data_IF_872509892051
#
_entry.id   IF_872509892051
#
_cell.length_a   1.000
_cell.length_b   1.000
_cell.length_c   1.000
_cell.angle_alpha   90.00
_cell.angle_beta   90.00
_cell.angle_gamma   90.00
#
_symmetry.space_group_name_H-M   'P 1'
#
loop_
_entity.id
_entity.type
_entity.pdbx_description
1 polymer ?
#
# COMPACT_ATOMS: atom_id res chain seq x y z
N UNK A 1 4.19 -9.20 -4.12
CA UNK A 1 3.42 -8.41 -5.31
C UNK A 1 1.67 -9.24 -5.12
N UNK A 2 1.14 -8.51 -5.48
CA UNK A 2 -0.87 -9.00 -5.67
C UNK A 2 -1.32 -8.02 -6.81
N UNK A 3 -2.18 -8.18 -7.59
CA UNK A 3 -3.61 -7.81 -8.25
C UNK A 3 -4.45 -7.46 -7.10
N UNK A 4 -4.15 -6.56 -6.38
CA UNK A 4 -5.14 -6.54 -4.97
C UNK A 4 -6.40 -5.14 -5.15
N UNK A 5 -6.14 -4.44 -5.81
CA UNK A 5 -7.11 -2.90 -5.67
C UNK A 5 -7.35 -2.42 -7.00
N UNK A 6 -8.98 -2.22 -7.36
CA UNK A 6 -9.07 -1.39 -8.27
C UNK A 6 -8.69 0.30 -8.25
N UNK A 7 -8.32 0.44 -6.57
CA UNK A 7 -7.55 1.76 -6.67
C UNK A 7 -6.16 1.83 -6.76
N UNK A 8 -5.73 0.93 -7.76
CA UNK A 8 -4.31 0.89 -7.62
C UNK A 8 -4.16 1.98 -8.74
N UNK A 9 -4.74 1.60 -9.72
CA UNK A 9 -5.32 2.35 -11.05
C UNK A 9 -5.17 3.48 -11.47
N UNK A 10 -6.15 4.09 -10.26
CA UNK A 10 -6.41 5.47 -10.20
C UNK A 10 -5.49 6.09 -9.27
N UNK A 11 -4.85 5.63 -8.68
CA UNK A 11 -3.46 6.33 -7.65
C UNK A 11 -2.28 6.24 -8.73
N UNK A 12 -1.60 5.62 -9.45
CA UNK A 12 -0.79 5.47 -10.40
C UNK A 12 -1.06 5.28 -11.46
N UNK A 13 -2.18 4.93 -11.94
CA UNK A 13 -2.00 4.22 -13.53
C UNK A 13 -1.89 2.91 -13.78
N UNK A 14 -2.60 2.94 -15.30
CA UNK A 14 -1.85 1.23 -15.71
C UNK A 14 -0.98 1.06 -16.10
N UNK A 15 -0.05 2.01 -16.46
CA UNK A 15 1.51 1.52 -16.67
C UNK A 15 2.37 1.12 -15.53
N UNK A 16 2.01 2.03 -14.05
CA UNK A 16 2.82 1.53 -12.78
C UNK A 16 2.63 0.81 -11.88
N UNK A 17 2.99 -0.13 -11.39
CA UNK A 17 2.59 -0.57 -9.86
C UNK A 17 2.59 0.29 -9.06
N UNK A 18 2.04 0.46 -7.69
CA UNK A 18 2.44 1.18 -6.76
C UNK A 18 3.04 0.44 -5.88
N UNK A 19 4.35 0.74 -5.18
CA UNK A 19 4.85 0.05 -4.37
C UNK A 19 4.61 0.91 -2.92
N UNK A 20 4.44 0.30 -1.57
CA UNK A 20 4.41 0.56 -0.28
C UNK A 20 5.07 -0.32 0.33
N UNK A 21 6.21 0.74 1.09
CA UNK A 21 7.69 0.07 1.23
C UNK A 21 7.25 1.15 3.06
N UNK A 22 7.66 0.49 3.76
CA UNK A 22 8.58 1.18 5.58
C UNK A 22 9.55 1.93 5.20
N UNK A 23 10.83 1.67 4.04
CA UNK A 23 12.10 2.14 4.04
C UNK A 23 11.83 2.45 3.09
N UNK A 24 12.69 3.72 2.87
CA UNK A 24 12.51 5.08 1.81
C UNK A 24 14.02 4.45 0.69
N UNK A 25 14.81 3.39 1.52
CA UNK A 25 16.11 2.91 0.76
C UNK A 25 15.29 1.88 -0.59
N UNK A 26 14.74 1.04 0.51
CA UNK A 26 14.17 -0.24 -0.52
C UNK A 26 13.04 0.83 -1.40
N UNK A 27 11.88 1.32 -0.85
CA UNK A 27 11.05 2.25 -1.72
C UNK A 27 11.73 2.62 -3.24
N UNK A 28 12.87 3.84 -2.64
CA UNK A 28 13.83 4.01 -4.10
C UNK A 28 14.40 2.98 -5.33
N UNK A 29 15.03 1.76 -4.43
CA UNK A 29 15.40 1.02 -5.15
C UNK A 29 14.21 0.32 -6.45
N UNK A 30 13.15 -0.24 -5.61
CA UNK A 30 12.02 -0.40 -6.31
C UNK A 30 12.14 0.22 -7.74
N UNK A 31 11.46 1.44 -7.45
CA UNK A 31 11.70 3.04 -8.38
C UNK A 31 12.54 2.65 -9.31
N UNK A 32 13.73 2.51 -8.79
CA UNK A 32 14.95 2.72 -10.09
C UNK A 32 14.91 1.51 -10.51
N UNK A 33 14.80 0.12 -9.73
CA UNK A 33 14.88 -1.29 -10.84
C UNK A 33 13.91 -0.74 -11.76
N UNK A 34 12.68 -0.28 -11.82
CA UNK A 34 11.15 -0.15 -12.68
C UNK A 34 11.77 0.66 -13.08
N UNK A 35 12.31 1.80 -13.44
CA UNK A 35 12.66 2.34 -14.84
C UNK A 35 13.79 2.12 -15.45
N UNK A 36 14.73 1.33 -15.24
CA UNK A 36 15.94 0.55 -15.61
C UNK A 36 14.79 -0.89 -16.40
N UNK A 37 14.23 -1.12 -15.58
CA UNK A 37 13.53 -2.62 -16.17
C UNK A 37 12.56 -2.72 -17.33
N UNK A 38 11.97 -1.01 -17.75
CA UNK A 38 10.46 -1.04 -18.28
C UNK A 38 9.67 -0.86 -17.24
N UNK A 39 9.45 -1.81 -16.36
CA UNK A 39 8.42 -1.90 -15.66
C UNK A 39 8.09 -0.48 -14.46
N UNK A 40 7.44 0.02 -14.59
CA UNK A 40 7.44 1.39 -13.93
C UNK A 40 6.79 0.61 -12.34
N UNK A 41 7.39 1.49 -11.26
CA UNK A 41 6.85 1.72 -10.18
C UNK A 41 6.56 3.26 -9.45
N UNK A 42 5.34 3.65 -8.71
CA UNK A 42 5.45 4.57 -7.62
C UNK A 42 5.37 4.21 -6.67
N UNK A 43 5.70 5.18 -5.92
CA UNK A 43 5.13 5.46 -4.19
C UNK A 43 3.50 5.05 -3.67
N UNK A 44 3.47 4.57 -2.83
CA UNK A 44 1.89 4.78 -2.07
C UNK A 44 2.16 5.24 -0.92
N UNK A 45 1.39 6.32 -0.34
CA UNK A 45 1.37 6.64 0.82
C UNK A 45 1.81 5.15 2.15
N UNK A 46 2.60 5.39 2.70
CA UNK A 46 3.26 4.76 4.10
C UNK A 46 2.89 5.56 4.91
N UNK A 47 1.75 5.52 5.47
CA UNK A 47 1.29 6.29 6.71
C UNK A 47 0.58 5.53 7.79
N UNK A 48 1.10 4.60 8.60
CA UNK A 48 -0.12 3.35 9.26
C UNK A 48 -0.58 4.13 10.28
N UNK A 49 -0.14 5.31 10.91
CA UNK A 49 -0.58 6.19 11.83
C UNK A 49 -2.02 6.87 11.43
N UNK A 50 -1.95 7.66 9.94
CA UNK A 50 -3.14 8.27 9.62
C UNK A 50 -4.43 7.17 9.55
N UNK A 51 -3.92 5.65 8.26
CA UNK A 51 -4.56 5.06 7.74
C UNK A 51 -5.24 3.58 8.34
N UNK A 52 -4.49 2.86 9.35
CA UNK A 52 -4.83 2.07 9.98
C UNK A 52 -6.15 1.56 10.68
N UNK A 53 -6.94 3.31 11.52
CA UNK A 53 -7.99 3.49 12.09
C UNK A 53 -9.21 2.70 11.02
N UNK A 54 -8.68 2.87 9.66
CA UNK A 54 -9.79 2.40 8.66
C UNK A 54 -10.34 1.26 8.86
N UNK A 55 -9.65 0.25 9.69
CA UNK A 55 -9.99 -0.82 9.93
C UNK A 55 -10.41 -1.41 11.04
N UNK A 56 -11.14 -0.65 11.78
CA UNK A 56 -11.11 -0.48 13.40
C UNK A 56 -12.52 -1.48 13.68
N UNK A 57 -12.55 -2.32 14.31
CA UNK A 57 -13.71 -3.47 14.51
C UNK A 57 -13.92 -3.36 16.08
N UNK A 58 -15.21 -3.45 16.42
CA UNK A 58 -15.61 -3.73 17.63
C UNK A 58 -15.77 -4.59 18.26
N UNK A 59 -15.17 -6.15 17.46
CA UNK A 59 -14.85 -7.46 18.16
C UNK A 59 -14.23 -8.45 17.47
N UNK A 60 -13.08 -8.04 17.00
CA UNK A 60 -11.98 -8.56 16.44
C UNK A 60 -10.75 -7.42 16.51
N UNK A 61 -9.41 -8.32 16.37
CA UNK A 61 -8.23 -6.87 15.68
C UNK A 61 -8.30 -5.94 15.00
N UNK A 62 -8.91 -6.37 14.01
CA UNK A 62 -9.33 -5.43 12.28
C UNK A 62 -10.45 -6.06 11.97
N UNK A 63 -10.65 -5.38 10.95
CA UNK A 63 -11.47 -5.33 9.45
C UNK A 63 -10.64 -5.81 8.47
N UNK A 64 -11.33 -6.38 7.47
CA UNK A 64 -10.36 -6.35 6.25
C UNK A 64 -10.68 -5.66 5.04
N UNK A 65 -11.51 -4.48 5.07
CA UNK A 65 -11.96 -3.55 4.44
C UNK A 65 -11.75 -2.21 5.29
N UNK A 66 -11.36 -1.22 4.41
CA UNK A 66 -11.37 0.27 4.56
C UNK A 66 -13.06 0.68 4.81
N UNK A 67 -13.10 1.47 6.05
CA UNK A 67 -14.48 2.16 6.31
C UNK A 67 -14.63 3.05 4.92
N UNK A 68 -13.69 3.87 4.90
CA UNK A 68 -13.57 5.03 3.88
C UNK A 68 -12.62 4.27 2.36
N UNK A 69 -13.37 4.23 0.92
CA UNK A 69 -12.50 3.67 0.19
C UNK A 69 -12.15 5.02 -0.71
N UNK A 70 -12.24 5.83 -0.17
CA UNK A 70 -11.88 7.70 -0.95
C UNK A 70 -10.08 7.52 -0.19
N UNK A 71 -10.20 7.52 0.96
CA UNK A 71 -8.72 7.42 2.16
C UNK A 71 -7.49 6.66 1.50
N UNK A 72 -6.89 7.09 0.59
CA UNK A 72 -5.71 5.99 0.37
C UNK A 72 -5.81 4.44 0.28
N UNK A 73 -7.12 4.20 -0.39
CA UNK A 73 -6.80 2.48 -0.40
C UNK A 73 -6.57 1.44 -0.97
N UNK A 74 -5.32 1.98 -1.89
CA UNK A 74 -4.26 1.08 -2.17
C UNK A 74 -3.13 0.88 -1.25
N UNK A 75 -2.76 2.31 -0.38
CA UNK A 75 -2.07 2.20 0.97
C UNK A 75 -2.94 1.37 1.99
N UNK A 76 -3.85 1.54 2.38
CA UNK A 76 -4.60 0.59 3.38
C UNK A 76 -4.31 -0.48 3.10
N UNK A 77 -4.89 -1.62 1.67
CA UNK A 77 -4.57 -2.52 1.74
C UNK A 77 -3.39 -3.30 1.84
N UNK A 78 -2.26 -2.42 1.60
CA UNK A 78 -0.85 -2.52 2.26
C UNK A 78 -0.19 -2.45 3.66
N UNK A 79 -1.00 -1.81 4.03
CA UNK A 79 -0.84 -1.51 5.56
C UNK A 79 -1.51 -2.35 6.27
N UNK A 80 -2.95 -3.20 5.72
CA UNK A 80 -3.82 -4.56 6.25
C UNK A 80 -2.78 -5.60 6.45
N UNK A 81 -1.52 -5.68 5.48
CA UNK A 81 -0.49 -7.06 4.93
C UNK A 81 0.48 -6.52 5.90
N UNK A 82 0.95 -5.09 6.28
CA UNK A 82 1.98 -4.98 7.18
C UNK A 82 1.69 -4.84 8.40
N UNK A 83 0.52 -5.28 9.56
CA UNK A 83 -0.10 -5.30 10.21
C UNK A 83 0.37 -6.89 10.85
N UNK A 84 -0.10 -8.20 9.73
CA UNK A 84 0.40 -9.13 9.88
C UNK A 84 2.12 -9.17 9.80
N UNK A 85 2.88 -8.51 9.79
CA UNK A 85 4.22 -8.86 9.39
C UNK A 85 4.67 -8.99 10.96
N UNK A 86 6.17 -9.54 10.88
CA UNK A 86 6.51 -9.45 12.92
C UNK A 86 7.28 -8.07 12.61
N UNK A 87 7.39 -7.21 13.36
CA UNK A 87 8.21 -5.93 13.65
C UNK A 87 9.11 -6.34 15.04
N UNK A 88 10.20 -6.11 14.66
CA UNK A 88 11.61 -6.49 15.62
C UNK A 88 11.84 -4.86 16.38
#
# INVERSE_FOLDING_TARGET
MATLTGAQAISTGKHFSSILASDEVLEKEIVDAGRKSGEGAHPGLFAPELLLSEFDSEFADMKNSVKDRSNAQSSCAGLFIYKHLKHA
#
